data_IF_408754791298
#
_entry.id   IF_408754791298
#
_cell.length_a   1.000
_cell.length_b   1.000
_cell.length_c   1.000
_cell.angle_alpha   90.00
_cell.angle_beta   90.00
_cell.angle_gamma   90.00
#
_symmetry.space_group_name_H-M   'P 1'
#
loop_
_entity.id
_entity.type
_entity.pdbx_description
1 polymer ?
#
# COMPACT_ATOMS: atom_id res chain seq x y z
N UNK A 1 17.04 10.11 -8.58
CA UNK A 1 16.48 10.79 -7.29
C UNK A 1 15.42 10.25 -6.86
N UNK A 2 14.75 9.31 -7.25
CA UNK A 2 14.10 8.20 -6.04
C UNK A 2 14.60 7.29 -5.22
N UNK A 3 15.99 7.37 -5.17
CA UNK A 3 16.53 6.11 -4.44
C UNK A 3 16.77 7.02 -2.77
N UNK A 4 17.53 8.66 -3.29
CA UNK A 4 17.69 9.51 -1.90
C UNK A 4 16.68 9.26 -1.04
N UNK A 5 15.63 9.65 -1.15
CA UNK A 5 14.35 9.74 -0.25
C UNK A 5 13.70 8.75 0.19
N UNK A 6 14.10 7.08 -0.74
CA UNK A 6 13.70 6.19 -0.02
C UNK A 6 14.20 5.74 1.42
N UNK A 7 16.09 6.39 1.47
CA UNK A 7 16.70 5.79 2.54
C UNK A 7 16.70 6.83 3.48
N UNK A 8 16.62 8.29 3.19
CA UNK A 8 16.08 9.05 4.15
C UNK A 8 14.74 9.20 4.83
N UNK A 9 13.73 8.26 4.42
CA UNK A 9 12.74 8.03 5.25
C UNK A 9 12.77 6.66 5.93
N UNK A 10 13.47 5.58 5.80
CA UNK A 10 13.93 4.47 6.50
C UNK A 10 13.93 4.73 7.57
N UNK A 11 15.07 5.25 7.98
CA UNK A 11 15.87 5.79 8.97
C UNK A 11 15.03 6.25 9.99
N UNK A 12 13.67 7.64 9.95
CA UNK A 12 12.67 7.81 10.52
C UNK A 12 11.93 6.41 11.16
N UNK A 13 11.88 5.83 10.00
CA UNK A 13 10.68 4.64 10.11
C UNK A 13 11.18 3.38 10.90
N UNK A 14 12.54 3.42 11.25
CA UNK A 14 13.58 2.13 11.60
C UNK A 14 13.77 2.68 13.01
N UNK A 15 13.88 3.88 13.56
CA UNK A 15 13.81 4.63 14.36
C UNK A 15 12.49 4.44 15.59
N UNK A 16 11.55 4.37 15.09
CA UNK A 16 9.56 4.49 15.04
C UNK A 16 9.60 2.87 15.08
N UNK A 17 10.03 2.00 14.38
CA UNK A 17 10.03 0.57 14.83
C UNK A 17 10.60 0.15 15.96
N UNK A 18 11.99 0.49 16.13
CA UNK A 18 13.09 0.34 17.42
C UNK A 18 12.34 1.38 18.65
N UNK A 19 12.37 2.24 18.52
CA UNK A 19 12.15 3.41 19.45
C UNK A 19 10.98 3.46 20.27
N UNK A 20 9.64 3.27 19.27
CA UNK A 20 8.70 3.54 20.12
C UNK A 20 7.57 1.89 20.20
N UNK A 21 8.33 1.14 20.35
CA UNK A 21 8.09 -0.21 21.22
C UNK A 21 7.48 -0.81 19.97
N UNK A 22 7.00 -0.63 19.28
CA UNK A 22 6.38 -1.27 17.88
C UNK A 22 6.87 -3.11 17.91
N UNK A 23 8.01 -3.42 17.88
CA UNK A 23 8.78 -4.84 17.48
C UNK A 23 9.12 -5.74 19.17
N UNK A 24 10.35 -3.98 19.36
CA UNK A 24 10.72 -4.33 20.76
C UNK A 24 10.23 -3.33 22.11
N UNK A 25 10.32 -4.05 22.79
CA UNK A 25 9.87 -3.62 23.96
C UNK A 25 10.26 -2.23 24.68
N UNK A 26 9.78 -0.72 25.33
CA UNK A 26 10.64 0.38 25.56
C UNK A 26 11.15 0.40 26.85
N UNK A 27 10.76 -1.18 27.40
CA UNK A 27 11.74 -1.04 28.48
C UNK A 27 13.39 -1.95 28.43
N UNK A 28 14.01 -1.22 27.45
CA UNK A 28 15.32 -1.55 27.06
C UNK A 28 15.46 -0.30 28.20
N UNK A 29 16.85 -0.26 28.94
CA UNK A 29 17.28 1.10 29.88
C UNK A 29 17.62 1.97 28.74
N UNK A 30 16.92 3.12 28.53
CA UNK A 30 17.31 4.11 27.87
C UNK A 30 18.16 5.24 28.06
N UNK A 31 19.02 4.85 29.06
CA UNK A 31 20.07 5.74 29.82
C UNK A 31 20.85 5.13 30.10
N UNK A 32 21.46 3.98 29.13
CA UNK A 32 22.97 4.05 29.08
C UNK A 32 23.88 5.24 27.68
N UNK A 33 25.33 5.61 28.04
CA UNK A 33 25.69 5.94 26.89
C UNK A 33 26.32 5.00 25.57
N UNK A 34 26.26 3.72 26.43
CA UNK A 34 26.55 2.94 25.56
C UNK A 34 25.50 1.68 24.98
N UNK A 35 24.60 2.31 25.50
CA UNK A 35 23.11 1.23 24.90
C UNK A 35 22.90 2.35 23.14
N UNK A 36 22.86 3.24 23.59
CA UNK A 36 22.41 3.97 21.93
C UNK A 36 23.23 3.63 20.70
N UNK A 37 24.79 3.80 20.87
CA UNK A 37 25.46 3.03 19.83
C UNK A 37 25.10 1.46 19.62
N UNK A 38 24.83 0.48 20.31
CA UNK A 38 24.35 -0.95 19.84
C UNK A 38 22.95 -0.59 19.46
N UNK A 39 21.63 0.07 19.51
CA UNK A 39 20.76 0.77 18.42
C UNK A 39 20.95 0.99 17.58
N UNK A 40 22.38 2.34 17.24
CA UNK A 40 22.63 2.34 16.09
C UNK A 40 23.27 1.35 15.46
N UNK A 41 24.35 0.69 15.80
CA UNK A 41 24.68 -0.13 15.06
C UNK A 41 23.73 -1.36 14.33
N UNK A 42 22.79 -1.47 15.52
CA UNK A 42 21.35 -2.51 15.00
C UNK A 42 20.45 -2.27 13.83
N UNK A 43 20.11 -0.77 13.60
CA UNK A 43 19.74 0.06 12.87
C UNK A 43 20.73 0.16 11.36
N UNK A 44 21.82 0.00 11.28
CA UNK A 44 23.01 -0.38 10.48
C UNK A 44 23.01 -1.45 10.01
N UNK A 45 22.95 -2.59 11.12
CA UNK A 45 22.95 -3.90 10.47
C UNK A 45 22.42 -4.55 9.57
N UNK A 46 21.48 -4.27 10.35
CA UNK A 46 19.31 -4.49 9.32
C UNK A 46 19.67 -3.84 8.29
N UNK A 47 19.67 -2.40 8.21
CA UNK A 47 20.12 -1.90 7.11
C UNK A 47 20.50 -2.69 5.96
N UNK A 48 22.33 -2.96 6.44
CA UNK A 48 22.62 -3.60 5.06
C UNK A 48 22.51 -5.36 5.09
N UNK A 49 21.59 -6.09 5.90
CA UNK A 49 21.12 -6.88 5.85
C UNK A 49 20.11 -7.15 4.75
N UNK A 50 18.72 -6.00 4.68
CA UNK A 50 17.94 -5.64 3.93
C UNK A 50 18.81 -5.68 2.77
N UNK A 51 19.54 -4.45 2.41
CA UNK A 51 19.90 -4.17 0.71
C UNK A 51 20.76 -5.29 0.36
N UNK A 52 21.34 -6.27 0.93
CA UNK A 52 22.47 -7.06 0.69
C UNK A 52 21.02 -8.56 0.32
N UNK A 53 20.15 -8.79 0.73
CA UNK A 53 18.82 -9.74 0.51
C UNK A 53 18.14 -9.60 -0.59
N UNK A 54 18.23 -8.46 -0.72
CA UNK A 54 17.30 -7.43 -1.91
C UNK A 54 17.73 -7.11 -3.01
N UNK A 55 19.34 -7.09 -2.58
CA UNK A 55 20.03 -7.23 -4.21
C UNK A 55 20.15 -8.73 -4.80
N UNK A 56 20.41 -9.66 -3.75
CA UNK A 56 20.68 -11.16 -4.07
C UNK A 56 19.05 -11.81 -4.70
N UNK A 57 18.18 -11.17 -4.40
CA UNK A 57 16.91 -11.66 -4.87
C UNK A 57 16.80 -10.87 -6.33
N UNK A 58 17.27 -9.73 -6.25
CA UNK A 58 17.29 -9.10 -8.23
C UNK A 58 17.92 -9.81 -8.67
N UNK A 59 19.39 -10.31 -8.44
CA UNK A 59 20.23 -11.14 -8.89
C UNK A 59 19.40 -12.40 -9.51
N UNK A 60 18.64 -13.08 -8.76
CA UNK A 60 18.10 -14.59 -8.95
C UNK A 60 16.49 -13.55 -9.60
N UNK A 61 16.52 -12.22 -10.06
CA UNK A 61 15.00 -12.66 -10.52
C UNK A 61 13.59 -13.38 -10.31
N UNK A 62 13.31 -13.14 -8.68
CA UNK A 62 12.75 -13.19 -7.62
C UNK A 62 11.99 -12.39 -7.60
N UNK A 63 10.75 -11.96 -7.57
CA UNK A 63 9.80 -10.91 -6.97
C UNK A 63 10.04 -10.40 -5.52
N UNK A 64 10.77 -10.27 -4.61
CA UNK A 64 11.20 -10.17 -3.35
C UNK A 64 9.99 -9.29 -2.26
N UNK A 65 9.66 -9.38 -1.92
CA UNK A 65 8.45 -8.08 -1.14
C UNK A 65 10.02 -7.45 -0.10
N UNK A 66 10.21 -6.36 0.10
CA UNK A 66 11.32 -5.55 1.34
C UNK A 66 10.63 -5.64 2.37
N UNK A 67 9.02 -5.94 3.00
CA UNK A 67 8.61 -5.79 3.75
C UNK A 67 9.09 -7.08 4.72
N UNK A 68 8.88 -8.20 3.96
CA UNK A 68 9.63 -9.50 4.40
C UNK A 68 10.96 -9.76 5.03
N UNK A 69 11.59 -9.17 3.82
CA UNK A 69 13.15 -8.46 4.33
C UNK A 69 13.00 -8.30 5.72
N UNK A 70 12.43 -7.09 5.67
CA UNK A 70 12.76 -5.89 6.88
C UNK A 70 12.15 -6.85 8.60
N UNK A 71 11.19 -7.60 8.14
CA UNK A 71 10.92 -8.24 9.82
C UNK A 71 11.29 -9.47 9.92
N UNK A 72 12.26 -9.66 8.64
CA UNK A 72 12.76 -10.85 9.39
C UNK A 72 14.70 -10.24 9.72
N UNK A 73 15.05 -9.72 9.18
CA UNK A 73 16.20 -8.87 9.59
C UNK A 73 16.10 -8.36 10.88
N UNK A 74 15.18 -7.42 11.15
CA UNK A 74 14.44 -6.78 12.62
C UNK A 74 14.89 -8.19 13.64
N UNK A 75 13.81 -9.06 13.66
CA UNK A 75 13.55 -10.35 14.00
C UNK A 75 14.81 -11.29 14.67
N UNK A 76 16.04 -10.90 13.35
CA UNK A 76 17.17 -11.75 13.96
C UNK A 76 18.18 -10.71 14.82
N UNK A 77 18.04 -9.49 14.49
CA UNK A 77 18.60 -8.58 15.02
C UNK A 77 18.31 -8.56 16.47
N UNK A 78 16.78 -8.73 17.17
CA UNK A 78 16.43 -9.36 18.28
C UNK A 78 16.64 -9.91 18.92
N UNK A 79 16.86 -10.78 18.10
CA UNK A 79 17.16 -12.62 19.05
C UNK A 79 18.78 -12.49 19.55
N UNK A 80 19.41 -11.60 18.69
CA UNK A 80 21.15 -12.02 18.83
C UNK A 80 21.24 -10.25 19.94
N UNK A 81 20.70 -9.48 19.74
CA UNK A 81 21.19 -8.31 20.37
C UNK A 81 20.59 -7.95 21.82
N UNK A 82 19.11 -8.94 21.48
CA UNK A 82 18.35 -8.37 22.47
C UNK A 82 18.05 -10.29 23.90
N UNK A 83 18.12 -10.85 23.00
CA UNK A 83 18.43 -12.49 23.98
C UNK A 83 16.96 -12.60 23.58
N UNK A 84 16.29 -12.13 22.80
CA UNK A 84 14.79 -12.99 22.69
C UNK A 84 13.71 -12.26 23.55
N UNK A 85 14.41 -11.77 24.75
CA UNK A 85 13.33 -11.03 25.87
C UNK A 85 12.76 -10.44 25.87
N UNK A 86 13.35 -9.21 25.01
CA UNK A 86 12.47 -7.72 24.25
C UNK A 86 11.71 -7.89 23.60
N UNK A 87 11.38 -9.15 22.41
CA UNK A 87 10.74 -9.10 21.44
C UNK A 87 9.46 -9.42 21.83
N UNK A 88 8.30 -8.32 21.15
CA UNK A 88 6.73 -8.68 20.98
C UNK A 88 6.29 -9.78 20.15
N UNK A 89 6.61 -11.36 20.76
CA UNK A 89 5.66 -12.15 19.73
C UNK A 89 4.66 -12.13 19.30
N UNK A 90 3.64 -11.97 19.91
CA UNK A 90 2.66 -11.11 19.27
C UNK A 90 2.56 -10.36 18.43
N UNK A 91 3.19 -9.18 18.59
CA UNK A 91 3.22 -8.24 17.04
C UNK A 91 3.57 -8.89 16.23
N UNK A 92 5.18 -9.75 15.98
CA UNK A 92 5.12 -10.32 15.00
C UNK A 92 4.27 -11.47 14.69
N UNK A 93 3.58 -12.08 15.28
CA UNK A 93 2.24 -12.86 14.75
C UNK A 93 1.00 -12.40 14.69
N UNK A 94 0.77 -11.13 14.68
CA UNK A 94 -0.44 -10.39 13.80
C UNK A 94 0.23 -9.78 12.70
N UNK A 95 1.65 -9.51 12.79
CA UNK A 95 2.13 -8.86 10.88
C UNK A 95 2.13 -10.08 10.32
N UNK A 96 2.57 -11.50 10.71
CA UNK A 96 2.31 -12.67 10.09
C UNK A 96 1.15 -13.29 9.53
N UNK A 97 0.25 -12.59 10.30
CA UNK A 97 -1.33 -13.04 10.13
C UNK A 97 -1.77 -12.61 9.06
N UNK A 98 -1.44 -10.96 9.14
CA UNK A 98 -1.98 -10.26 7.67
C UNK A 98 -1.64 -10.59 6.34
N UNK A 99 -0.14 -10.89 6.24
CA UNK A 99 0.10 -11.62 4.97
C UNK A 99 -0.96 -12.31 4.36
N UNK A 100 -1.35 -13.61 5.19
CA UNK A 100 -2.45 -14.15 4.42
C UNK A 100 -3.83 -13.58 4.55
N UNK A 101 -3.99 -12.73 5.46
CA UNK A 101 -5.60 -11.97 5.88
C UNK A 101 -5.93 -11.65 4.13
N UNK A 102 -4.84 -10.84 4.09
CA UNK A 102 -5.00 -9.75 2.71
C UNK A 102 -5.29 -10.26 1.89
N UNK A 103 -4.55 -11.11 1.14
CA UNK A 103 -4.95 -11.67 -0.12
C UNK A 103 -6.54 -12.73 -0.37
N UNK A 104 -6.44 -13.64 0.71
CA UNK A 104 -8.11 -13.36 1.38
C UNK A 104 -9.04 -12.56 1.05
N UNK A 105 -9.11 -11.68 1.86
CA UNK A 105 -9.83 -10.71 1.86
C UNK A 105 -10.18 -9.76 0.34
N UNK A 106 -9.15 -9.16 -0.27
CA UNK A 106 -8.55 -8.96 -1.25
C UNK A 106 -9.66 -10.45 -2.57
N UNK A 107 -9.00 -11.10 -2.48
CA UNK A 107 -10.11 -12.04 -3.46
C UNK A 107 -11.19 -12.19 -3.13
N UNK A 108 -12.17 -12.29 -1.69
CA UNK A 108 -13.18 -12.36 -1.62
C UNK A 108 -13.96 -11.17 -2.16
N UNK A 109 -13.43 -10.00 -2.05
CA UNK A 109 -13.81 -8.62 -2.73
C UNK A 109 -13.98 -8.56 -4.39
N UNK A 110 -12.90 -9.10 -4.93
CA UNK A 110 -12.86 -9.40 -6.51
C UNK A 110 -13.83 -10.05 -6.86
N UNK A 111 -13.82 -11.60 -6.18
CA UNK A 111 -15.48 -12.17 -6.57
C UNK A 111 -16.71 -11.99 -6.62
N UNK A 112 -16.78 -11.00 -5.69
CA UNK A 112 -17.97 -10.41 -5.04
C UNK A 112 -18.21 -9.47 -6.00
N UNK A 113 -17.35 -8.44 -6.56
CA UNK A 113 -17.14 -7.30 -7.56
C UNK A 113 -17.33 -7.77 -8.88
N UNK A 114 -16.91 -9.05 -9.02
CA UNK A 114 -16.99 -9.59 -10.47
C UNK A 114 -18.42 -10.19 -10.84
N UNK A 115 -18.94 -10.87 -9.97
CA UNK A 115 -20.04 -11.58 -9.76
C UNK A 115 -21.46 -10.52 -9.92
N UNK A 116 -21.12 -9.00 -9.32
CA UNK A 116 -22.19 -8.38 -9.50
C UNK A 116 -21.87 -7.83 -11.17
N UNK A 117 -21.03 -7.74 -11.39
CA UNK A 117 -20.76 -7.36 -12.88
C UNK A 117 -21.14 -8.01 -13.91
N UNK A 118 -20.89 -9.74 -13.68
CA UNK A 118 -21.49 -10.52 -14.46
C UNK A 118 -23.06 -10.58 -14.65
N UNK A 119 -23.70 -10.22 -13.55
CA UNK A 119 -24.85 -10.49 -13.33
C UNK A 119 -25.87 -9.25 -13.95
N UNK A 120 -24.68 -7.87 -13.76
CA UNK A 120 -25.32 -6.21 -14.22
C UNK A 120 -25.43 -6.44 -15.90
N UNK A 121 -24.41 -7.00 -16.33
CA UNK A 121 -23.43 -6.43 -17.35
C UNK A 121 -24.58 -7.52 -18.51
N UNK A 122 -24.87 -8.91 -17.83
CA UNK A 122 -25.37 -9.95 -19.29
C UNK A 122 -26.77 -9.78 -18.68
N UNK A 123 -27.53 -8.87 -17.90
CA UNK A 123 -29.10 -8.80 -18.03
C UNK A 123 -29.38 -7.32 -19.25
N UNK A 124 -27.92 -6.80 -19.35
CA UNK A 124 -28.31 -4.96 -20.47
C UNK A 124 -28.83 -5.54 -21.78
N UNK A 125 -29.37 -5.90 -22.51
CA UNK A 125 -29.27 -5.77 -24.08
C UNK A 125 -29.06 -4.55 -24.52
N UNK A 126 -28.75 -3.27 -24.10
CA UNK A 126 -28.61 -2.03 -24.34
C UNK A 126 -27.00 -1.89 -24.02
N UNK A 127 -26.32 -1.90 -24.86
CA UNK A 127 -25.03 -0.93 -25.33
C UNK A 127 -24.95 -0.02 -24.16
N UNK A 128 -25.38 1.03 -23.78
CA UNK A 128 -25.67 2.05 -22.80
C UNK A 128 -25.31 2.00 -21.79
N UNK A 129 -26.47 1.00 -21.01
CA UNK A 129 -26.32 0.76 -19.99
C UNK A 129 -25.48 0.32 -19.36
N UNK A 130 -24.38 -1.14 -19.85
CA UNK A 130 -23.11 -1.31 -19.23
C UNK A 130 -22.52 -0.13 -19.17
N UNK A 131 -22.40 1.27 -20.41
CA UNK A 131 -21.30 1.79 -20.20
C UNK A 131 -21.62 2.48 -18.66
N UNK A 132 -23.00 3.11 -18.13
CA UNK A 132 -23.15 3.25 -16.86
C UNK A 132 -22.53 2.97 -15.65
N UNK A 133 -22.44 1.66 -15.82
CA UNK A 133 -22.59 0.67 -14.77
C UNK A 133 -20.92 0.80 -14.53
N UNK A 134 -20.22 0.28 -15.60
CA UNK A 134 -18.41 0.47 -15.43
C UNK A 134 -17.86 2.12 -14.91
N UNK A 135 -18.57 3.12 -15.39
CA UNK A 135 -18.19 4.61 -15.14
C UNK A 135 -18.84 5.14 -13.54
N UNK A 136 -19.96 3.70 -13.30
CA UNK A 136 -20.08 4.18 -11.24
C UNK A 136 -19.15 3.67 -10.81
N UNK A 137 -18.83 2.38 -11.22
CA UNK A 137 -17.72 1.33 -10.78
C UNK A 137 -16.51 1.97 -10.44
N UNK A 138 -15.87 3.31 -12.00
CA UNK A 138 -14.41 3.51 -11.95
C UNK A 138 -14.80 4.82 -11.13
N UNK A 139 -15.83 5.46 -10.64
CA UNK A 139 -16.07 7.14 -9.87
C UNK A 139 -15.81 6.24 -8.45
N UNK A 140 -16.43 5.04 -7.91
CA UNK A 140 -16.35 4.37 -6.57
C UNK A 140 -14.87 3.90 -6.59
N UNK A 141 -14.18 3.77 -7.39
CA UNK A 141 -12.78 2.78 -6.98
C UNK A 141 -11.78 4.33 -6.88
N UNK A 142 -12.08 4.95 -7.82
CA UNK A 142 -11.13 6.60 -7.84
C UNK A 142 -11.66 7.28 -6.96
N UNK A 143 -12.61 7.39 -5.83
CA UNK A 143 -13.38 8.02 -5.09
C UNK A 143 -12.28 7.44 -3.64
N UNK A 144 -12.41 6.06 -3.66
CA UNK A 144 -12.10 5.36 -1.84
C UNK A 144 -10.67 5.51 -2.23
N UNK A 145 -9.89 5.65 -3.39
CA UNK A 145 -8.43 5.39 -3.52
C UNK A 145 -7.87 6.83 -3.33
N UNK A 146 -8.59 7.85 -3.56
CA UNK A 146 -7.97 9.38 -3.38
C UNK A 146 -8.32 9.42 -1.85
N UNK A 147 -9.78 8.80 -1.18
CA UNK A 147 -9.83 9.19 -0.08
C UNK A 147 -8.79 8.90 1.25
N UNK A 148 -8.55 7.25 0.76
CA UNK A 148 -7.36 6.74 1.86
C UNK A 148 -6.05 7.43 1.73
N UNK A 149 -5.80 8.00 0.44
CA UNK A 149 -4.31 9.07 0.53
C UNK A 149 -4.95 10.06 1.02
N UNK A 150 -5.37 10.64 1.49
CA UNK A 150 -5.76 11.82 2.33
C UNK A 150 -6.25 11.72 3.71
N UNK A 151 -6.52 10.25 3.72
CA UNK A 151 -6.48 10.10 5.24
C UNK A 151 -5.48 9.33 5.32
N UNK A 152 -4.34 9.02 4.82
CA UNK A 152 -3.36 8.65 5.66
C UNK A 152 -2.29 9.52 5.34
N UNK A 153 -2.41 10.88 4.69
CA UNK A 153 -1.79 11.74 4.72
C UNK A 153 -2.15 13.05 5.24
N UNK A 154 -3.01 13.12 6.25
CA UNK A 154 -3.62 14.05 6.96
C UNK A 154 -2.96 15.32 7.64
N UNK A 155 -2.42 15.14 8.06
CA UNK A 155 -1.47 15.46 8.61
C UNK A 155 -0.31 16.45 8.09
N UNK A 156 -0.50 15.71 6.69
CA UNK A 156 0.94 16.43 6.13
C UNK A 156 0.55 18.05 5.19
N UNK A 157 -1.01 17.29 4.48
CA UNK A 157 -2.18 18.21 3.91
C UNK A 157 -2.45 19.42 5.26
N UNK A 158 -2.76 19.16 6.49
CA UNK A 158 -3.34 19.84 7.56
C UNK A 158 -1.48 20.77 7.19
N UNK A 159 -0.21 20.72 7.37
CA UNK A 159 0.87 21.52 7.57
C UNK A 159 0.99 22.40 6.15
N UNK A 160 0.62 21.75 5.35
CA UNK A 160 1.35 22.67 4.40
C UNK A 160 0.39 23.27 3.36
N UNK A 161 -0.96 23.09 3.36
CA UNK A 161 -2.07 23.38 2.64
C UNK A 161 -3.29 23.89 3.25
N UNK A 162 -3.50 24.08 4.61
CA UNK A 162 -4.53 24.47 5.11
C UNK A 162 -5.64 24.02 5.19
N UNK A 163 -5.89 23.11 4.40
CA UNK A 163 -7.32 22.61 4.02
C UNK A 163 -7.71 21.56 4.79
N UNK A 164 -9.10 21.94 5.18
CA UNK A 164 -9.83 21.38 6.27
C UNK A 164 -10.75 20.29 5.35
N UNK A 165 -10.92 19.62 6.17
CA UNK A 165 -11.95 18.39 5.97
C UNK A 165 -13.02 18.80 4.86
N UNK A 166 -13.81 20.15 5.50
CA UNK A 166 -15.08 20.22 4.15
C UNK A 166 -14.76 20.62 3.58
N UNK A 167 -13.42 21.04 2.75
CA UNK A 167 -12.94 21.62 1.27
C UNK A 167 -12.30 20.31 0.78
N UNK A 168 -12.06 19.18 1.57
CA UNK A 168 -10.92 17.96 0.70
C UNK A 168 -12.04 17.43 0.23
N UNK A 169 -12.63 16.87 0.76
CA UNK A 169 -13.50 16.00 0.40
C UNK A 169 -14.67 16.25 -0.90
N UNK A 170 -14.73 17.79 -1.03
CA UNK A 170 -16.31 18.28 -2.26
C UNK A 170 -15.12 17.86 -3.12
N UNK A 171 -13.88 18.59 -2.95
CA UNK A 171 -12.65 18.45 -4.18
C UNK A 171 -12.23 17.06 -4.62
N UNK A 172 -12.41 15.71 -3.57
CA UNK A 172 -12.35 14.62 -4.33
C UNK A 172 -13.40 14.16 -4.95
N UNK A 173 -14.23 14.05 -4.38
CA UNK A 173 -15.66 13.73 -5.46
C UNK A 173 -15.74 14.71 -6.66
N UNK A 174 -15.43 15.92 -6.49
CA UNK A 174 -15.19 16.50 -8.55
C UNK A 174 -14.44 15.99 -9.01
N UNK A 175 -13.04 15.48 -8.86
CA UNK A 175 -12.00 15.30 -9.35
C UNK A 175 -12.26 13.73 -9.34
N UNK A 176 -12.62 12.86 -8.68
CA UNK A 176 -12.97 11.42 -9.21
C UNK A 176 -14.10 11.22 -10.12
N UNK A 177 -15.47 12.22 -9.66
CA UNK A 177 -16.30 12.51 -11.25
C UNK A 177 -15.95 12.95 -12.21
N UNK A 178 -15.01 14.02 -12.57
CA UNK A 178 -14.38 14.48 -13.51
C UNK A 178 -13.71 13.31 -14.24
N UNK A 179 -12.52 12.95 -14.05
CA UNK A 179 -12.08 11.71 -14.48
C UNK A 179 -13.23 10.67 -14.97
N UNK A 180 -13.72 10.34 -14.49
CA UNK A 180 -14.88 9.17 -14.64
C UNK A 180 -15.66 9.61 -15.55
N UNK A 181 -16.27 10.71 -15.44
CA UNK A 181 -17.01 11.60 -17.16
C UNK A 181 -15.93 11.63 -18.56
N UNK A 182 -14.73 11.66 -18.27
CA UNK A 182 -13.48 11.90 -19.32
C UNK A 182 -13.45 10.54 -19.48
N UNK A 183 -13.66 9.34 -18.52
CA UNK A 183 -13.56 8.02 -19.45
C UNK A 183 -14.35 7.30 -20.35
N UNK A 184 -15.70 7.37 -19.32
CA UNK A 184 -17.17 7.31 -20.35
C UNK A 184 -17.27 8.09 -21.71
N UNK A 185 -16.89 9.65 -21.93
CA UNK A 185 -16.77 9.72 -22.78
C UNK A 185 -15.78 9.56 -24.32
N UNK A 186 -14.57 9.28 -23.80
CA UNK A 186 -13.66 9.24 -24.67
C UNK A 186 -13.25 7.55 -25.06
N UNK A 187 -13.39 6.44 -24.01
CA UNK A 187 -13.20 5.11 -24.08
C UNK A 187 -14.23 4.19 -24.21
N UNK A 188 -15.38 4.96 -24.20
CA UNK A 188 -16.98 4.04 -24.53
C UNK A 188 -16.82 4.33 -26.03
N UNK A 189 -17.03 5.56 -26.98
CA UNK A 189 -16.63 5.21 -28.44
C UNK A 189 -15.64 4.50 -29.03
N UNK A 190 -14.82 4.98 -28.36
CA UNK A 190 -13.50 3.91 -29.09
C UNK A 190 -13.25 2.57 -29.05
N UNK A 191 -13.98 2.02 -27.84
CA UNK A 191 -14.19 0.57 -27.74
C UNK A 191 -15.38 0.10 -28.53
N UNK A 192 -16.11 0.94 -28.94
CA UNK A 192 -17.49 0.72 -30.13
C UNK A 192 -16.97 0.69 -31.02
N UNK A 193 -16.23 1.79 -31.70
CA UNK A 193 -15.87 1.81 -33.10
C UNK A 193 -14.62 0.86 -32.95
N UNK A 194 -13.88 0.22 -32.02
CA UNK A 194 -12.62 -0.91 -32.20
C UNK A 194 -13.57 -2.38 -32.67
N UNK A 195 -14.36 -2.66 -31.69
CA UNK A 195 -15.28 -3.61 -32.07
C UNK A 195 -15.99 -4.25 -33.15
N UNK A 196 -16.28 -2.38 -33.72
CA UNK A 196 -17.31 -3.12 -35.14
C UNK A 196 -16.49 -3.24 -36.13
N UNK A 197 -15.00 -2.59 -36.15
CA UNK A 197 -14.31 -2.71 -37.02
C UNK A 197 -13.15 -3.97 -36.82
N UNK A 198 -13.31 -4.52 -35.93
CA UNK A 198 -13.11 -6.47 -36.07
C UNK A 198 -14.06 -7.26 -36.80
N UNK A 199 -15.30 -6.88 -36.11
CA UNK A 199 -16.63 -7.40 -36.60
C UNK A 199 -16.69 -7.15 -38.14
N UNK A 200 -16.61 -6.89 -39.21
CA UNK A 200 -16.60 -6.24 -40.77
C UNK A 200 -15.25 -7.49 -40.98
N UNK A 201 -14.11 -7.38 -40.38
CA UNK A 201 -12.91 -7.90 -40.83
C UNK A 201 -12.85 -9.64 -40.68
N UNK A 202 -14.04 -10.29 -39.49
CA UNK A 202 -14.09 -11.76 -39.32
C UNK A 202 -15.49 -11.75 -40.36
#
# INVERSE_FOLDING_TARGET
RAYNNSITCLVPFLNEVTSNGTIVNSTSPKRLPCSESIHLLGNLSILITCAISLFIANLVKLPASGTHVLVGSLTGYGLIALKGKYIKWSVLLVIASTWIISPVVAGSVSMAVYYILEKLIRRQKNTTASAWVVTILYFLTLFIFLFSIFFQNSAFFYRHLHTSFYVAVPLIIFVSAFISAIMRFSIFPYLRKKMLKINIQN
#
